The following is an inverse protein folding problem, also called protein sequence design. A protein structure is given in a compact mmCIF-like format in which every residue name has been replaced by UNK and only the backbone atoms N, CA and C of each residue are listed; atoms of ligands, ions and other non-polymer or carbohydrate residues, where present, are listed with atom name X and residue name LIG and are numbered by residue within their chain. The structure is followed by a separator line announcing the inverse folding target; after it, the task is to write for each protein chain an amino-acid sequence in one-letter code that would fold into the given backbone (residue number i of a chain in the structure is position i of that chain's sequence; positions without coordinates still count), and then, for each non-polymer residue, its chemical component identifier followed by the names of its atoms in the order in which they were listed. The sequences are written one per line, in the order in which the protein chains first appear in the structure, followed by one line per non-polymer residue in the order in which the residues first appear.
data_IF_044069083237
#
_entry.id   IF_044069083237
#
_cell.length_a   1.000
_cell.length_b   1.000
_cell.length_c   1.000
_cell.angle_alpha   90.00
_cell.angle_beta   90.00
_cell.angle_gamma   90.00
#
_symmetry.space_group_name_H-M   'P 1'
#
loop_
_entity.id
_entity.type
_entity.pdbx_description
1 polymer ?
#
# COMPACT_ATOMS: atom_id res chain seq x y z
N UNK A 1 17.13 13.52 -9.42
CA UNK A 1 16.47 12.68 -10.02
C UNK A 1 16.07 13.53 -11.34
N UNK A 2 16.42 12.70 -12.36
CA UNK A 2 15.48 13.07 -13.92
C UNK A 2 14.12 12.91 -13.92
N UNK A 3 13.54 14.31 -14.27
CA UNK A 3 12.11 14.83 -14.63
C UNK A 3 11.16 13.10 -15.61
N UNK A 4 12.24 12.89 -15.96
CA UNK A 4 11.85 12.25 -17.11
C UNK A 4 11.81 10.84 -16.43
N UNK A 5 12.71 10.38 -15.55
CA UNK A 5 13.14 8.70 -14.88
C UNK A 5 11.25 8.71 -13.72
N UNK A 6 11.37 9.70 -12.86
CA UNK A 6 10.07 10.16 -12.38
C UNK A 6 8.41 9.63 -12.99
N UNK A 7 8.35 10.65 -14.50
CA UNK A 7 7.79 10.26 -15.24
C UNK A 7 7.14 8.84 -15.33
N UNK A 8 8.04 8.29 -16.06
CA UNK A 8 8.45 6.59 -16.61
C UNK A 8 7.82 6.14 -15.64
N UNK A 9 8.53 6.04 -14.23
CA UNK A 9 7.72 4.99 -12.94
C UNK A 9 6.59 5.17 -12.69
N UNK A 10 6.00 6.57 -12.66
CA UNK A 10 4.72 6.62 -12.48
C UNK A 10 3.60 6.05 -13.40
N UNK A 11 3.63 6.72 -14.83
CA UNK A 11 3.33 6.11 -15.89
C UNK A 11 3.20 4.24 -15.91
N UNK A 12 4.16 3.86 -16.00
CA UNK A 12 4.43 2.34 -15.98
C UNK A 12 3.68 1.82 -14.76
N UNK A 13 3.46 2.48 -13.50
CA UNK A 13 2.79 2.10 -11.87
C UNK A 13 1.36 2.06 -12.52
N UNK A 14 1.09 2.95 -13.21
CA UNK A 14 -0.33 3.18 -13.13
C UNK A 14 -1.15 2.32 -14.63
N UNK A 15 -0.12 2.29 -15.64
CA UNK A 15 -0.65 0.88 -16.51
C UNK A 15 -0.56 -0.08 -15.82
N UNK A 16 0.38 -0.69 -14.47
CA UNK A 16 0.34 -1.43 -14.36
C UNK A 16 -1.19 -1.99 -13.74
N UNK A 17 -1.18 -1.45 -12.63
CA UNK A 17 -2.68 -1.07 -11.99
C UNK A 17 -3.52 -1.60 -13.15
N UNK A 18 -4.15 -0.48 -13.87
CA UNK A 18 -5.42 -0.55 -14.61
C UNK A 18 -5.00 -1.59 -15.85
N UNK A 19 -3.86 -2.57 -15.86
CA UNK A 19 -3.98 -3.62 -16.68
C UNK A 19 -4.90 -5.02 -15.97
N UNK A 20 -4.08 -4.94 -14.33
CA UNK A 20 -4.86 -6.12 -13.49
C UNK A 20 -6.02 -5.68 -12.96
N UNK A 21 -6.76 -4.45 -13.25
CA UNK A 21 -7.90 -3.96 -12.78
C UNK A 21 -8.97 -4.37 -13.60
N UNK A 22 -8.81 -4.71 -15.18
CA UNK A 22 -8.95 -4.73 -16.42
C UNK A 22 -9.35 -6.06 -16.28
N UNK A 23 -8.23 -7.01 -15.94
CA UNK A 23 -8.35 -8.41 -16.05
C UNK A 23 -8.93 -9.14 -14.67
N UNK A 24 -8.91 -8.60 -13.89
CA UNK A 24 -10.16 -9.17 -12.40
C UNK A 24 -11.10 -8.55 -12.14
N UNK A 25 -11.79 -7.69 -13.49
CA UNK A 25 -12.93 -6.84 -13.12
C UNK A 25 -13.93 -7.59 -13.33
N UNK A 26 -13.72 -8.83 -14.84
CA UNK A 26 -14.52 -9.24 -16.01
C UNK A 26 -15.46 -10.29 -14.80
N UNK A 27 -16.79 -9.95 -15.15
CA UNK A 27 -17.60 -10.79 -14.08
C UNK A 27 -18.04 -10.91 -12.74
N UNK A 28 -17.33 -9.89 -12.43
CA UNK A 28 -17.33 -8.99 -10.73
C UNK A 28 -18.62 -9.28 -10.74
N UNK A 29 -19.21 -9.40 -9.21
CA UNK A 29 -20.54 -9.06 -8.93
C UNK A 29 -20.62 -8.64 -7.33
N UNK A 30 -21.63 -7.79 -6.77
CA UNK A 30 -21.60 -7.76 -4.91
C UNK A 30 -21.09 -8.59 -4.35
N UNK A 31 -21.18 -9.86 -4.70
CA UNK A 31 -20.69 -10.97 -3.56
C UNK A 31 -18.75 -10.38 -3.91
N UNK A 32 -18.85 -10.88 -5.07
CA UNK A 32 -16.87 -10.50 -5.16
C UNK A 32 -16.37 -9.05 -4.82
N UNK A 33 -16.79 -8.12 -5.24
CA UNK A 33 -16.54 -6.64 -5.14
C UNK A 33 -16.47 -6.85 -3.08
N UNK A 34 -17.22 -7.29 -2.26
CA UNK A 34 -17.38 -6.99 -0.85
C UNK A 34 -16.57 -8.14 -0.28
N UNK A 35 -16.45 -9.70 -0.61
CA UNK A 35 -15.85 -10.79 0.33
C UNK A 35 -14.97 -11.30 -0.69
N UNK A 36 -14.12 -10.82 -1.94
CA UNK A 36 -14.04 -11.66 -3.27
C UNK A 36 -13.95 -13.38 -2.95
N UNK A 37 -15.17 -13.96 -2.96
CA UNK A 37 -16.30 -14.96 -2.78
C UNK A 37 -15.50 -15.77 -1.59
N UNK A 38 -14.71 -14.98 -0.56
CA UNK A 38 -14.19 -16.11 0.42
C UNK A 38 -12.50 -16.89 -0.33
N UNK A 39 -12.33 -16.02 -1.75
CA UNK A 39 -11.18 -16.61 -1.93
C UNK A 39 -9.97 -16.72 -2.18
N UNK A 40 -9.87 -15.02 -1.45
CA UNK A 40 -8.80 -14.22 -0.84
C UNK A 40 -7.60 -15.00 0.12
N UNK A 41 -6.78 -15.64 -0.56
CA UNK A 41 -5.70 -16.54 0.52
C UNK A 41 -4.66 -15.29 2.09
N UNK A 42 -5.13 -15.79 2.92
CA UNK A 42 -4.91 -15.07 4.23
C UNK A 42 -3.77 -14.00 4.35
N UNK A 43 -2.45 -14.79 3.62
CA UNK A 43 -1.40 -13.81 3.74
C UNK A 43 -1.67 -12.63 2.43
N UNK A 44 -1.89 -12.51 1.28
CA UNK A 44 -2.14 -11.44 0.58
C UNK A 44 -3.46 -10.55 0.91
N UNK A 45 -3.81 -10.71 2.07
CA UNK A 45 -5.03 -10.01 2.53
C UNK A 45 -4.27 -8.88 3.80
N UNK A 46 -3.27 -10.21 4.15
CA UNK A 46 -2.47 -9.34 4.97
C UNK A 46 -1.50 -8.19 4.63
N UNK A 47 -1.08 -8.55 3.78
CA UNK A 47 -0.03 -7.59 3.00
C UNK A 47 -0.78 -6.36 2.39
N UNK A 48 -1.99 -6.52 2.32
CA UNK A 48 -2.92 -5.72 1.32
C UNK A 48 -3.53 -4.20 2.63
N UNK A 49 -3.74 -5.48 3.88
CA UNK A 49 -3.91 -4.64 4.61
C UNK A 49 -3.16 -3.61 5.50
N UNK A 50 -1.68 -4.43 5.58
CA UNK A 50 -0.82 -3.28 6.07
C UNK A 50 -0.70 -1.98 5.09
N UNK A 51 -0.61 -2.00 3.91
CA UNK A 51 -0.47 -0.99 2.74
C UNK A 51 -1.81 -0.39 2.86
N UNK A 52 -3.34 -0.75 3.18
CA UNK A 52 -4.01 0.42 3.31
C UNK A 52 -3.63 1.30 4.33
N UNK A 53 -3.24 0.37 5.38
CA UNK A 53 -2.82 1.56 6.99
C UNK A 53 -1.87 2.60 6.66
N UNK A 54 -1.00 2.32 5.42
CA UNK A 54 0.19 3.19 5.36
C UNK A 54 -0.27 4.41 4.45
N UNK A 55 0.11 5.48 4.85
CA UNK A 55 -0.23 6.89 3.66
C UNK A 55 1.13 7.53 3.55
N UNK A 56 0.87 8.48 2.25
CA UNK A 56 1.98 9.59 1.87
C UNK A 56 2.42 9.69 3.59
N UNK A 57 1.40 10.50 3.89
CA UNK A 57 2.10 11.45 5.09
C UNK A 57 2.63 10.41 6.17
N UNK A 58 2.76 9.17 6.27
CA UNK A 58 3.69 8.17 7.02
C UNK A 58 4.89 8.45 6.85
N UNK A 59 5.12 7.98 5.09
CA UNK A 59 6.64 7.84 4.22
C UNK A 59 7.23 9.28 4.60
N UNK A 60 6.53 10.43 4.95
CA UNK A 60 7.11 11.49 5.04
C UNK A 60 7.81 12.06 6.25
N UNK A 61 6.39 11.49 7.64
CA UNK A 61 6.43 11.97 9.41
C UNK A 61 7.33 11.07 9.48
N UNK A 62 7.45 9.75 9.15
CA UNK A 62 7.94 8.74 10.47
C UNK A 62 9.66 9.06 10.38
N UNK A 63 10.52 8.97 8.89
CA UNK A 63 11.92 9.31 8.52
C UNK A 63 12.04 11.25 8.97
N UNK A 64 11.09 11.77 9.16
CA UNK A 64 11.06 13.07 9.72
C UNK A 64 11.39 13.07 11.00
N UNK A 65 10.42 12.26 11.81
CA UNK A 65 10.92 12.24 13.14
C UNK A 65 12.05 11.62 13.30
N UNK A 66 12.20 10.58 12.51
CA UNK A 66 13.61 9.48 13.39
C UNK A 66 14.96 10.37 13.47
N UNK A 67 14.91 11.17 12.36
CA UNK A 67 16.02 12.68 12.32
C UNK A 67 16.37 13.77 13.20
N UNK A 68 14.79 13.97 13.92
CA UNK A 68 14.87 14.69 14.81
C UNK A 68 14.64 13.84 16.47
N UNK A 69 14.81 12.88 16.86
CA UNK A 69 14.27 12.22 17.54
C UNK A 69 14.45 11.00 17.77
N UNK A 70 14.78 10.54 16.75
CA UNK A 70 15.63 9.02 16.49
C UNK A 70 14.45 7.81 16.66
N UNK A 71 14.62 7.27 16.93
CA UNK A 71 13.90 5.94 17.13
C UNK A 71 12.63 6.11 18.70
N UNK A 72 12.72 7.28 19.02
CA UNK A 72 11.78 6.90 20.23
C UNK A 72 10.20 6.74 20.07
N UNK A 73 9.84 6.98 19.57
CA UNK A 73 8.65 6.66 18.78
C UNK A 73 8.48 5.08 18.72
N UNK A 74 9.09 4.34 18.22
CA UNK A 74 9.50 3.17 18.31
C UNK A 74 9.52 2.27 19.47
N UNK A 75 10.42 2.48 20.83
CA UNK A 75 10.08 2.52 21.75
C UNK A 75 8.82 2.66 22.54
N UNK A 76 8.29 3.53 21.97
CA UNK A 76 6.13 3.76 22.38
C UNK A 76 5.82 2.54 21.93
N UNK A 77 5.88 1.93 20.58
CA UNK A 77 5.00 1.26 19.70
C UNK A 77 5.47 -0.60 20.18
N UNK A 78 6.97 -0.77 20.69
CA UNK A 78 7.45 -1.58 21.45
C UNK A 78 6.58 -2.20 23.00
N UNK A 79 6.41 -0.81 23.74
CA UNK A 79 5.62 -1.08 25.35
C UNK A 79 4.06 -1.25 24.69
N UNK A 80 3.72 -0.66 23.72
CA UNK A 80 1.88 -1.03 23.38
C UNK A 80 1.61 -2.66 22.97
N UNK A 81 2.50 -2.96 22.24
CA UNK A 81 2.90 -4.81 22.07
C UNK A 81 3.04 -5.52 23.33
#
# INVERSE_FOLDING_TARGET
MTPLLVGTILLVYFLALITISWFTSKGADTNTFFTANRQSPWYLVAFGMIGSSLSGVTFISVPGNVGKIGFGYFQVVLGYL
#
